data_IF_486005831351
#
_entry.id   IF_486005831351
#
_cell.length_a   1.000
_cell.length_b   1.000
_cell.length_c   1.000
_cell.angle_alpha   90.00
_cell.angle_beta   90.00
_cell.angle_gamma   90.00
#
_symmetry.space_group_name_H-M   'P 1'
#
loop_
_entity.id
_entity.type
_entity.pdbx_description
1 polymer ?
#
# COMPACT_ATOMS: atom_id res chain seq x y z
N UNK A 1 -1.97 42.82 -11.78
CA UNK A 1 -2.51 41.12 -12.26
C UNK A 1 -1.27 40.47 -12.66
N UNK A 2 -0.77 39.20 -12.10
CA UNK A 2 -1.43 38.19 -11.93
C UNK A 2 -0.79 37.19 -10.40
N UNK A 3 -1.11 36.90 -9.67
CA UNK A 3 -0.36 36.07 -8.81
C UNK A 3 -0.72 34.59 -9.47
N UNK A 4 0.05 33.90 -9.96
CA UNK A 4 0.50 32.36 -10.23
C UNK A 4 -0.24 31.47 -9.40
N UNK A 5 -1.45 31.21 -9.20
CA UNK A 5 -2.18 30.28 -7.68
C UNK A 5 -1.54 28.78 -8.31
N UNK A 6 -0.15 28.45 -7.27
CA UNK A 6 0.19 27.15 -7.16
C UNK A 6 -1.68 26.42 -6.82
N UNK A 7 -1.75 25.84 -7.91
CA UNK A 7 -3.07 24.64 -7.05
C UNK A 7 -2.42 23.98 -6.00
N UNK A 8 -3.25 23.72 -4.82
CA UNK A 8 -3.03 22.83 -3.68
C UNK A 8 -2.83 21.80 -4.23
N UNK A 9 -2.10 20.80 -3.37
CA UNK A 9 -1.65 19.48 -3.88
C UNK A 9 -3.33 18.32 -3.00
N UNK A 10 -3.52 17.99 -4.27
CA UNK A 10 -5.00 17.69 -4.40
C UNK A 10 -4.86 16.54 -3.13
N UNK A 11 -4.16 15.94 -2.70
CA UNK A 11 -4.09 15.17 -1.45
C UNK A 11 -3.68 15.18 -0.12
N UNK A 12 -4.60 15.66 0.49
CA UNK A 12 -4.55 16.17 1.77
C UNK A 12 -5.06 14.75 2.41
N UNK A 13 -6.11 13.66 2.20
CA UNK A 13 -6.52 12.32 2.72
C UNK A 13 -5.34 11.58 3.20
N UNK A 14 -5.40 10.78 4.40
CA UNK A 14 -4.54 9.93 4.17
C UNK A 14 -4.99 8.73 3.78
N UNK A 15 -5.84 8.22 3.53
CA UNK A 15 -6.41 7.49 2.01
C UNK A 15 -5.76 7.26 1.13
N UNK A 16 -5.69 8.75 0.66
CA UNK A 16 -4.55 8.57 -0.69
C UNK A 16 -3.63 8.30 -0.43
N UNK A 17 -2.44 8.40 0.45
CA UNK A 17 -1.56 7.30 0.69
C UNK A 17 -1.87 5.83 1.28
N UNK A 18 -3.14 5.44 1.45
CA UNK A 18 -3.21 4.35 1.56
C UNK A 18 -3.51 3.60 0.33
N UNK A 19 -3.87 4.34 -0.75
CA UNK A 19 -4.05 3.48 -2.09
C UNK A 19 -3.35 3.57 -2.97
N UNK A 20 -2.20 4.25 -2.57
CA UNK A 20 -1.23 4.22 -3.30
C UNK A 20 -0.42 2.96 -2.63
N UNK A 21 -0.59 2.46 -1.25
CA UNK A 21 -0.03 1.28 -0.74
C UNK A 21 -0.88 0.08 -1.14
N UNK A 22 -1.34 -0.42 -2.48
CA UNK A 22 -1.12 -2.05 -2.94
C UNK A 22 0.07 -2.44 -2.50
N UNK A 23 0.11 -2.95 -0.93
CA UNK A 23 1.19 -3.72 -0.22
C UNK A 23 1.32 -5.08 -0.98
N UNK A 24 1.96 -5.09 -1.63
CA UNK A 24 2.92 -6.37 -1.76
C UNK A 24 3.41 -6.65 -0.39
N UNK A 25 2.79 -6.50 0.28
CA UNK A 25 3.96 -7.38 1.82
C UNK A 25 3.62 -8.92 1.54
N UNK A 26 5.48 -8.94 1.58
CA UNK A 26 6.00 -10.12 2.34
C UNK A 26 6.64 -11.26 1.75
N UNK A 27 7.96 -10.88 0.93
CA UNK A 27 9.07 -11.77 1.59
C UNK A 27 10.62 -11.15 1.58
N UNK A 28 11.31 -10.47 2.36
CA UNK A 28 12.38 -9.84 3.15
C UNK A 28 13.03 -10.84 4.14
N UNK A 29 12.90 -12.37 3.68
CA UNK A 29 13.97 -12.86 4.49
C UNK A 29 15.65 -13.09 4.17
N UNK A 30 15.41 -12.36 5.30
CA UNK A 30 17.17 -12.49 5.20
C UNK A 30 18.32 -13.52 5.31
N UNK A 31 18.86 -13.66 3.67
CA UNK A 31 19.56 -14.44 4.07
C UNK A 31 20.81 -14.26 4.03
N UNK A 32 21.32 -14.23 5.29
CA UNK A 32 22.73 -14.17 5.24
C UNK A 32 23.87 -15.11 4.61
N UNK A 33 24.53 -14.44 3.43
CA UNK A 33 25.29 -14.85 2.07
C UNK A 33 26.60 -14.93 2.70
N UNK A 34 27.17 -16.47 3.27
CA UNK A 34 28.94 -16.40 3.32
C UNK A 34 28.82 -16.79 1.94
N UNK A 35 30.25 -16.09 1.79
CA UNK A 35 31.09 -15.74 0.42
C UNK A 35 31.57 -16.89 0.08
N UNK A 36 31.34 -17.86 -0.62
CA UNK A 36 32.58 -18.39 -1.54
C UNK A 36 31.74 -19.48 -1.96
N UNK A 37 31.43 -19.01 -3.71
CA UNK A 37 31.46 -19.86 -4.72
C UNK A 37 30.48 -19.35 -5.65
N UNK A 38 31.78 -19.31 -6.31
CA UNK A 38 31.33 -18.34 -8.36
C UNK A 38 31.08 -19.17 -9.17
N UNK A 39 29.68 -20.13 -8.90
CA UNK A 39 28.93 -20.77 -9.77
C UNK A 39 27.83 -19.76 -10.19
N UNK A 40 27.54 -19.59 -11.46
CA UNK A 40 26.19 -18.90 -11.88
C UNK A 40 25.15 -19.16 -10.72
N UNK A 41 24.85 -18.44 -10.12
CA UNK A 41 24.05 -18.76 -8.70
C UNK A 41 22.88 -17.88 -8.70
N UNK A 42 21.81 -18.99 -8.55
CA UNK A 42 20.34 -18.63 -8.24
C UNK A 42 19.73 -17.12 -8.17
N UNK A 43 20.46 -16.22 -7.42
CA UNK A 43 20.88 -15.09 -6.77
C UNK A 43 20.99 -14.08 -7.74
N UNK A 44 21.48 -14.02 -8.67
CA UNK A 44 21.89 -13.25 -10.02
C UNK A 44 20.32 -12.78 -10.66
N UNK A 45 19.70 -14.86 -11.30
CA UNK A 45 18.25 -14.70 -12.12
C UNK A 45 16.94 -13.66 -11.01
N UNK A 46 17.12 -14.29 -9.85
CA UNK A 46 16.11 -14.16 -8.87
C UNK A 46 16.07 -11.95 -8.56
N UNK A 47 17.67 -11.61 -8.41
CA UNK A 47 17.81 -10.15 -8.74
C UNK A 47 17.38 -9.41 -10.21
N UNK A 48 17.37 -10.06 -11.19
CA UNK A 48 16.80 -9.76 -12.50
C UNK A 48 15.41 -9.75 -12.52
N UNK A 49 14.65 -10.76 -12.22
CA UNK A 49 13.27 -10.67 -11.80
C UNK A 49 13.08 -9.76 -10.82
N UNK A 50 13.02 -9.70 -10.01
CA UNK A 50 12.49 -8.32 -8.55
C UNK A 50 13.06 -7.23 -9.40
N UNK A 51 13.91 -6.92 -9.96
CA UNK A 51 13.94 -5.79 -10.89
C UNK A 51 12.99 -5.19 -11.57
N UNK A 52 13.08 -6.42 -12.64
CA UNK A 52 11.89 -6.09 -14.05
C UNK A 52 10.16 -5.98 -13.12
N UNK A 53 10.18 -7.18 -12.44
CA UNK A 53 8.85 -6.31 -11.42
C UNK A 53 8.49 -4.95 -11.59
N UNK A 54 9.98 -4.52 -10.35
CA UNK A 54 9.74 -3.43 -9.85
C UNK A 54 10.13 -2.48 -11.14
N UNK A 55 10.38 -2.31 -12.24
CA UNK A 55 10.13 -1.53 -13.23
C UNK A 55 8.47 -1.33 -13.67
N UNK A 56 8.31 -2.95 -13.98
CA UNK A 56 6.59 -2.72 -14.15
C UNK A 56 5.88 -2.55 -13.42
N UNK A 57 6.70 -2.86 -12.04
CA UNK A 57 5.18 -1.80 -11.24
C UNK A 57 5.01 -0.28 -11.09
N UNK A 58 6.47 0.37 -11.36
CA UNK A 58 6.17 1.57 -11.50
C UNK A 58 5.76 2.07 -12.97
N UNK A 59 5.86 1.76 -13.70
CA UNK A 59 5.39 2.04 -15.33
C UNK A 59 3.52 1.63 -15.33
N UNK A 60 3.19 0.78 -14.43
CA UNK A 60 1.58 0.47 -14.27
C UNK A 60 0.90 1.66 -13.34
N UNK A 61 2.03 2.07 -12.12
CA UNK A 61 1.87 3.28 -11.76
C UNK A 61 1.60 4.68 -12.32
N UNK A 62 2.36 4.89 -13.14
CA UNK A 62 2.69 5.74 -14.35
C UNK A 62 1.48 5.96 -15.16
N UNK A 63 1.03 4.89 -15.39
CA UNK A 63 -0.58 4.34 -16.33
C UNK A 63 -1.66 5.01 -15.34
N UNK A 64 -1.34 4.29 -14.32
CA UNK A 64 -2.88 4.63 -12.96
C UNK A 64 -2.45 6.10 -12.66
N UNK A 65 -1.55 7.35 -12.55
CA UNK A 65 -1.66 8.23 -12.28
C UNK A 65 -2.12 9.52 -13.41
N UNK A 66 -1.93 8.76 -14.74
CA UNK A 66 -2.46 9.37 -15.88
C UNK A 66 -4.06 9.18 -16.00
N UNK A 67 -4.45 7.43 -15.69
CA UNK A 67 -5.58 7.84 -16.07
C UNK A 67 -6.41 8.32 -15.48
N UNK A 68 -5.82 8.37 -14.21
CA UNK A 68 -6.95 9.46 -12.91
C UNK A 68 -7.12 10.38 -12.86
N UNK A 69 -5.76 10.89 -13.78
CA UNK A 69 -5.89 12.56 -14.43
C UNK A 69 -6.77 12.81 -15.25
N UNK A 70 -7.24 11.66 -16.11
CA UNK A 70 -7.50 11.90 -17.74
C UNK A 70 -9.66 11.24 -17.16
N UNK A 71 -9.53 10.68 -16.06
CA UNK A 71 -10.74 10.35 -15.96
C UNK A 71 -11.33 10.47 -14.93
N UNK A 72 -12.07 11.74 -14.99
CA UNK A 72 -13.04 12.33 -13.56
C UNK A 72 -13.86 10.79 -12.85
N UNK A 73 -14.74 10.31 -13.54
CA UNK A 73 -15.72 9.63 -12.92
C UNK A 73 -14.65 8.74 -12.33
N UNK A 74 -13.39 8.01 -12.27
CA UNK A 74 -12.72 7.51 -11.41
C UNK A 74 -12.22 8.12 -10.30
N UNK A 75 -12.37 9.52 -10.07
CA UNK A 75 -12.23 10.30 -9.32
C UNK A 75 -13.56 10.30 -8.42
N UNK A 76 -14.32 10.65 -8.73
CA UNK A 76 -15.41 10.69 -8.20
C UNK A 76 -15.94 9.27 -7.20
N UNK A 77 -15.65 8.14 -8.40
CA UNK A 77 -15.54 6.51 -7.29
C UNK A 77 -14.59 6.33 -5.80
N UNK A 78 -13.19 7.20 -6.34
CA UNK A 78 -12.79 7.50 -4.91
C UNK A 78 -13.23 7.99 -3.77
N UNK A 79 -13.45 9.26 -3.96
CA UNK A 79 -14.88 9.73 -3.33
C UNK A 79 -16.11 9.04 -2.36
N UNK A 80 -16.54 8.33 -3.36
CA UNK A 80 -17.33 7.69 -3.04
C UNK A 80 -17.39 6.69 -2.24
N UNK A 81 -16.20 5.95 -2.50
CA UNK A 81 -15.93 4.61 -1.65
C UNK A 81 -14.96 5.28 -0.74
N UNK A 82 -14.25 6.67 0.00
CA UNK A 82 -13.28 7.18 1.11
C UNK A 82 -14.48 7.44 2.00
N UNK A 83 -15.75 8.21 1.39
CA UNK A 83 -17.20 8.75 2.36
C UNK A 83 -17.82 7.71 2.89
N UNK A 84 -17.94 6.66 2.07
CA UNK A 84 -18.69 5.13 2.64
C UNK A 84 -17.18 4.11 3.97
N UNK A 85 -16.44 4.25 3.44
CA UNK A 85 -14.85 4.05 4.91
C UNK A 85 -15.42 4.53 5.63
N UNK A 86 -15.55 6.29 5.73
CA UNK A 86 -15.17 7.38 6.80
C UNK A 86 -16.55 7.20 7.20
N UNK A 87 -17.60 6.74 6.93
CA UNK A 87 -19.06 6.64 7.75
C UNK A 87 -19.00 5.30 8.44
N UNK A 88 -18.48 4.47 7.46
CA UNK A 88 -17.93 3.14 7.80
C UNK A 88 -16.99 3.29 9.47
N UNK A 89 -15.94 3.68 9.58
CA UNK A 89 -14.92 4.07 10.58
C UNK A 89 -15.42 4.99 11.94
N UNK A 90 -16.26 6.25 11.50
CA UNK A 90 -17.02 6.24 12.58
C UNK A 90 -18.22 5.52 13.42
N UNK A 91 -19.07 4.71 12.75
CA UNK A 91 -19.98 3.95 12.74
C UNK A 91 -19.19 2.96 13.71
N UNK A 92 -17.76 2.81 14.11
CA UNK A 92 -17.15 1.69 14.92
C UNK A 92 -16.25 2.10 15.53
N UNK A 93 -15.84 3.15 15.84
CA UNK A 93 -14.72 4.42 16.47
C UNK A 93 -13.57 4.19 16.18
N UNK A 94 -13.44 3.75 14.67
CA UNK A 94 -12.23 3.07 14.29
C UNK A 94 -11.21 4.70 14.58
N UNK A 95 -9.63 4.28 15.34
CA UNK A 95 -9.08 6.01 15.76
C UNK A 95 -8.08 5.42 15.26
N UNK A 96 -7.27 5.58 13.80
CA UNK A 96 -5.97 5.02 13.52
C UNK A 96 -4.70 6.35 13.50
N UNK A 97 -5.37 7.17 13.96
CA UNK A 97 -4.69 8.93 14.47
C UNK A 97 -4.32 8.43 15.48
N UNK A 98 -5.23 8.37 16.51
CA UNK A 98 -4.56 7.80 17.88
C UNK A 98 -3.59 6.83 17.87
N UNK A 99 -3.73 5.84 17.41
CA UNK A 99 -3.12 4.63 17.29
C UNK A 99 -1.66 5.18 16.97
N UNK A 100 -1.30 6.04 15.50
CA UNK A 100 -0.19 7.03 14.87
C UNK A 100 0.59 7.41 15.92
N UNK A 101 -0.09 8.58 17.31
CA UNK A 101 0.30 8.81 18.04
C UNK A 101 1.27 8.18 19.01
N UNK A 102 0.25 7.10 19.80
CA UNK A 102 0.96 6.19 20.56
C UNK A 102 2.15 5.18 19.95
N UNK A 103 2.09 4.87 18.85
CA UNK A 103 3.07 4.19 17.89
C UNK A 103 4.79 5.54 18.25
N UNK A 104 4.51 6.56 17.86
CA UNK A 104 5.55 7.63 17.48
C UNK A 104 5.62 7.30 18.82
N UNK A 105 5.05 7.96 19.82
CA UNK A 105 5.67 8.02 21.34
C UNK A 105 5.95 6.20 21.79
N UNK A 106 5.98 5.20 21.35
CA UNK A 106 6.40 3.79 21.69
C UNK A 106 7.55 3.77 21.57
N UNK A 107 7.86 4.16 20.27
CA UNK A 107 8.88 3.82 19.16
C UNK A 107 10.13 5.04 19.92
N UNK A 108 9.75 6.18 20.62
CA UNK A 108 10.82 6.87 21.09
C UNK A 108 11.25 6.32 22.43
N UNK A 109 10.26 5.70 23.42
CA UNK A 109 10.56 5.41 24.92
C UNK A 109 11.43 3.94 24.43
N UNK A 110 10.93 3.12 23.09
CA UNK A 110 11.67 1.52 23.00
C UNK A 110 13.27 2.42 22.59
N UNK A 111 13.09 3.41 22.17
CA UNK A 111 15.12 3.97 21.51
C UNK A 111 15.41 4.69 22.72
N UNK A 112 15.47 5.11 23.65
CA UNK A 112 15.92 5.74 24.93
C UNK A 112 16.54 4.53 25.46
N UNK A 113 17.91 5.16 25.83
CA UNK A 113 18.83 4.36 26.67
C UNK A 113 18.76 4.07 28.06
N UNK A 114 17.94 4.73 28.31
CA UNK A 114 17.03 4.61 29.88
C UNK A 114 16.01 3.41 29.98
N UNK A 115 15.56 3.07 29.29
CA UNK A 115 14.18 2.21 28.93
C UNK A 115 14.67 0.74 28.87
N UNK A 116 14.63 -0.27 30.00
CA UNK A 116 14.54 -1.56 30.48
C UNK A 116 14.23 -2.65 29.49
N UNK A 117 14.80 -3.43 29.13
CA UNK A 117 14.70 -4.48 28.58
C UNK A 117 13.39 -4.64 28.57
N UNK A 118 12.95 -5.33 30.00
CA UNK A 118 11.74 -5.55 30.34
C UNK A 118 10.23 -4.51 30.00
N UNK A 119 10.75 -2.91 30.15
CA UNK A 119 9.67 -2.35 29.88
C UNK A 119 9.88 -2.01 28.45
N UNK A 120 10.77 -2.30 27.48
CA UNK A 120 11.07 -2.50 26.22
C UNK A 120 10.30 -3.56 25.38
N UNK A 121 9.87 -4.76 26.14
CA UNK A 121 9.06 -5.55 25.75
C UNK A 121 8.49 -5.56 26.27
N UNK A 122 7.52 -4.96 27.23
CA UNK A 122 5.74 -4.81 27.50
C UNK A 122 5.46 -3.22 26.31
N UNK A 123 6.09 -2.80 25.82
CA UNK A 123 5.73 -1.34 25.20
C UNK A 123 5.74 -1.83 23.19
N UNK A 124 6.63 -3.06 23.09
CA UNK A 124 6.70 -3.97 21.65
C UNK A 124 5.29 -4.52 22.09
N UNK A 125 4.79 -5.59 23.57
CA UNK A 125 3.97 -6.25 23.30
C UNK A 125 2.57 -5.30 23.38
N UNK A 126 2.49 -4.15 24.06
CA UNK A 126 1.06 -3.15 23.82
C UNK A 126 0.99 -2.83 22.69
N UNK A 127 2.11 -2.02 21.71
CA UNK A 127 2.45 -1.66 20.30
C UNK A 127 1.42 -2.76 19.40
N UNK A 128 2.28 -4.38 19.73
CA UNK A 128 1.64 -5.17 18.71
C UNK A 128 0.33 -5.63 19.32
N UNK A 129 -0.69 -5.46 20.03
CA UNK A 129 -1.89 -5.69 20.74
C UNK A 129 -2.64 -4.62 20.02
N UNK A 130 -2.85 -3.20 20.26
CA UNK A 130 -3.30 -2.01 19.78
C UNK A 130 -3.43 -2.01 18.17
N UNK A 131 -2.41 -2.83 17.08
CA UNK A 131 -2.11 -2.56 16.05
C UNK A 131 -2.90 -4.05 15.49
N UNK A 132 -3.12 -5.07 16.33
CA UNK A 132 -3.91 -6.25 15.88
C UNK A 132 -5.22 -5.65 16.13
N UNK A 133 -5.90 -5.14 17.13
CA UNK A 133 -7.21 -4.39 17.18
C UNK A 133 -7.55 -3.48 16.15
N UNK A 134 -6.93 -2.81 15.87
CA UNK A 134 -6.89 -2.01 14.67
C UNK A 134 -6.75 -2.30 13.34
N UNK A 135 -6.06 -3.13 12.82
CA UNK A 135 -6.31 -4.31 11.86
C UNK A 135 -7.68 -5.05 12.06
N UNK A 136 -7.80 -5.52 13.07
CA UNK A 136 -9.88 -6.39 12.87
C UNK A 136 -10.83 -5.44 12.96
N UNK A 137 -10.62 -4.06 13.26
CA UNK A 137 -11.64 -2.82 13.39
C UNK A 137 -11.50 -2.73 11.50
N UNK A 138 -10.55 -2.36 10.82
CA UNK A 138 -10.63 -2.05 9.39
C UNK A 138 -10.72 -3.30 8.51
N UNK A 139 -10.53 -4.64 8.69
CA UNK A 139 -10.77 -5.75 8.44
C UNK A 139 -12.45 -6.02 8.59
N UNK A 140 -13.41 -5.42 9.62
CA UNK A 140 -14.47 -5.08 9.72
C UNK A 140 -15.33 -4.42 8.84
N UNK A 141 -14.33 -3.18 8.69
CA UNK A 141 -14.84 -2.42 7.64
C UNK A 141 -15.14 -2.38 6.39
N UNK A 142 -13.73 -3.07 5.81
CA UNK A 142 -14.08 -3.76 4.56
C UNK A 142 -14.87 -5.30 4.24
N UNK A 143 -15.23 -5.88 5.41
CA UNK A 143 -16.23 -6.69 5.43
C UNK A 143 -17.96 -5.90 4.65
N UNK A 144 -17.33 -4.63 4.95
CA UNK A 144 -19.14 -4.40 4.85
C UNK A 144 -19.39 -4.52 3.09
N UNK A 145 -20.40 -4.97 3.09
CA UNK A 145 -20.94 -5.09 1.48
C UNK A 145 -21.27 -3.81 0.73
N UNK A 146 -21.57 -2.89 1.24
CA UNK A 146 -21.73 -1.51 0.12
C UNK A 146 -20.44 -1.09 -0.08
N UNK A 147 -19.08 -1.07 0.96
CA UNK A 147 -17.96 -1.08 0.71
C UNK A 147 -17.32 -1.73 -0.20
N UNK A 148 -17.28 -3.28 -0.31
CA UNK A 148 -16.79 -4.20 -0.68
C UNK A 148 -17.55 -4.10 -2.41
N UNK A 149 -18.39 -4.00 -2.90
CA UNK A 149 -18.84 -3.38 -4.11
C UNK A 149 -18.26 -2.19 -4.55
N UNK A 150 -18.36 -1.25 -3.83
CA UNK A 150 -17.77 -0.27 -4.46
C UNK A 150 -15.78 -0.17 -4.26
N UNK A 151 -15.54 -1.39 -3.45
CA UNK A 151 -14.01 -1.52 -3.79
C UNK A 151 -14.15 -2.05 -5.24
N UNK A 152 -14.69 -3.13 -5.54
CA UNK A 152 -15.10 -4.04 -7.15
C UNK A 152 -14.91 -3.31 -8.26
N UNK A 153 -15.83 -2.52 -7.79
CA UNK A 153 -16.29 -1.35 -9.04
C UNK A 153 -15.29 -0.46 -9.44
N UNK A 154 -14.70 -0.16 -7.91
CA UNK A 154 -13.79 1.07 -8.32
C UNK A 154 -12.09 0.07 -9.34
N UNK A 155 -12.05 -1.18 -8.40
CA UNK A 155 -10.53 -1.61 -9.22
C UNK A 155 -10.89 -2.21 -10.51
N UNK A 156 -12.26 -2.33 -11.17
CA UNK A 156 -12.51 -3.17 -12.31
C UNK A 156 -12.59 -1.87 -13.27
N UNK A 157 -13.24 -0.77 -12.80
CA UNK A 157 -13.43 0.68 -13.90
C UNK A 157 -11.77 1.05 -13.96
N UNK A 158 -10.84 1.09 -12.88
CA UNK A 158 -9.86 1.46 -12.93
C UNK A 158 -9.07 0.55 -13.92
N UNK A 159 -9.07 -0.69 -13.81
CA UNK A 159 -7.89 -1.48 -14.54
C UNK A 159 -8.74 -1.47 -16.37
N UNK A 160 -10.33 -1.63 -16.28
CA UNK A 160 -10.37 -0.88 -17.80
C UNK A 160 -9.62 0.03 -18.32
N UNK A 161 -10.04 1.58 -17.16
CA UNK A 161 -9.30 2.85 -17.63
C UNK A 161 -8.29 2.89 -18.21
N UNK A 162 -7.06 1.94 -17.74
CA UNK A 162 -5.78 1.79 -17.98
C UNK A 162 -5.48 1.24 -19.22
N UNK A 163 -6.42 0.15 -18.80
CA UNK A 163 -6.30 -0.07 -20.46
C UNK A 163 -6.57 0.26 -21.64
N UNK A 164 -7.74 1.70 -21.65
CA UNK A 164 -8.32 1.84 -22.72
C UNK A 164 -7.53 3.34 -23.20
N UNK A 165 -6.54 3.88 -22.05
CA UNK A 165 -5.32 4.85 -21.70
C UNK A 165 -4.71 4.63 -22.42
N UNK A 166 -3.59 3.54 -21.93
CA UNK A 166 -2.67 3.12 -22.68
C UNK A 166 -2.61 1.32 -22.80
N UNK A 167 -2.29 1.00 -24.06
CA UNK A 167 -2.45 -0.43 -24.51
C UNK A 167 -1.40 -1.47 -23.79
N UNK A 168 -0.64 -1.06 -23.36
CA UNK A 168 0.84 -1.09 -23.04
C UNK A 168 0.67 -2.05 -21.89
N UNK A 169 -0.64 -1.19 -20.70
CA UNK A 169 -0.65 -1.77 -19.49
C UNK A 169 -1.44 -3.66 -19.77
N UNK A 170 -2.19 -4.07 -20.63
CA UNK A 170 -2.46 -5.43 -20.78
C UNK A 170 -1.50 -5.80 -21.13
N UNK A 171 -0.11 -6.13 -21.88
CA UNK A 171 1.60 -6.53 -21.56
C UNK A 171 2.30 -6.54 -20.54
N UNK A 172 2.01 -5.29 -19.40
CA UNK A 172 2.80 -5.14 -18.45
C UNK A 172 2.21 -6.12 -17.59
N UNK A 173 0.67 -6.33 -17.57
CA UNK A 173 0.12 -7.11 -16.69
C UNK A 173 0.10 -8.92 -16.82
N UNK A 174 0.37 -9.14 -18.19
CA UNK A 174 0.71 -10.36 -18.30
C UNK A 174 2.17 -10.68 -17.98
N UNK A 175 3.19 -9.66 -18.36
CA UNK A 175 4.61 -10.21 -17.89
C UNK A 175 4.74 -10.22 -16.06
N UNK A 176 3.83 -8.90 -15.55
CA UNK A 176 3.96 -9.13 -14.28
C UNK A 176 3.57 -10.67 -13.63
N UNK A 177 2.30 -11.10 -14.23
CA UNK A 177 1.65 -12.70 -13.65
C UNK A 177 2.76 -13.68 -13.84
N UNK A 178 3.34 -13.61 -15.49
CA UNK A 178 4.41 -14.57 -15.90
C UNK A 178 5.51 -14.67 -14.55
N UNK A 179 6.18 -13.03 -14.33
CA UNK A 179 7.05 -13.31 -13.61
C UNK A 179 6.87 -13.47 -12.07
N UNK A 180 5.60 -13.24 -11.30
CA UNK A 180 5.24 -13.62 -10.00
C UNK A 180 5.34 -15.31 -10.06
N UNK A 181 4.81 -16.27 -11.31
CA UNK A 181 5.03 -17.56 -11.78
C UNK A 181 6.30 -18.11 -11.22
N UNK A 182 7.16 -17.16 -12.05
CA UNK A 182 8.55 -17.78 -12.26
C UNK A 182 9.43 -17.41 -10.96
N UNK A 183 8.80 -16.27 -10.04
CA UNK A 183 9.76 -15.83 -8.28
C UNK A 183 9.05 -16.91 -7.91
N UNK A 184 8.16 -17.77 -7.97
CA UNK A 184 6.89 -18.74 -6.74
C UNK A 184 7.66 -20.05 -6.76
N UNK A 185 8.18 -20.24 -8.41
CA UNK A 185 8.53 -21.84 -8.50
C UNK A 185 9.76 -21.97 -7.95
#
# INVERSE_FOLDING_TARGET
MSRIMVKEPLFKSLFAKLLLSFSILGFIASVQVNASEVMASPAVEQQKLANRIGVIQQELADIRTQTMQSNPALVEQVKTFEATFEKKAKEINYQPEAFLKTAQEIQQQVRDENTTDEQRAELIKSFAKEKQALAKQRESIMADPELSKLEIALQKDTLSAMKKQDPKTETLLKELDTLFTQFRS
#
